data_IF_560456289851
#
_entry.id   IF_560456289851
#
_cell.length_a   1.000
_cell.length_b   1.000
_cell.length_c   1.000
_cell.angle_alpha   90.00
_cell.angle_beta   90.00
_cell.angle_gamma   90.00
#
_symmetry.space_group_name_H-M   'P 1'
#
loop_
_entity.id
_entity.type
_entity.pdbx_description
1 polymer ?
#
# COMPACT_ATOMS: atom_id res chain seq x y z
N UNK A 1 -14.72 5.74 -1.41
CA UNK A 1 -13.61 6.73 -0.63
C UNK A 1 -14.32 5.51 0.75
N UNK A 2 -15.65 5.82 1.18
CA UNK A 2 -16.06 5.45 2.77
C UNK A 2 -15.28 3.58 2.20
N UNK A 3 -15.21 3.15 0.64
CA UNK A 3 -15.70 1.33 0.62
C UNK A 3 -13.72 1.44 0.93
N UNK A 4 -13.18 1.91 0.91
CA UNK A 4 -11.60 1.78 0.86
C UNK A 4 -11.23 0.21 1.40
N UNK A 5 -10.10 -0.61 1.05
CA UNK A 5 -9.46 -1.19 1.90
C UNK A 5 -8.26 -1.21 2.07
N UNK A 6 -7.49 -1.03 3.50
CA UNK A 6 -6.26 -1.58 3.18
C UNK A 6 -5.80 -3.40 4.24
N UNK A 7 -5.29 -3.94 3.34
CA UNK A 7 -4.18 -4.89 4.34
C UNK A 7 -3.21 -3.99 4.39
N UNK A 8 -2.63 -4.54 6.05
CA UNK A 8 -1.31 -4.14 6.51
C UNK A 8 -0.53 -5.27 6.99
N UNK A 9 0.46 -5.64 6.62
CA UNK A 9 0.81 -6.76 7.40
C UNK A 9 0.06 -7.89 7.81
N UNK A 10 -1.02 -8.21 6.79
CA UNK A 10 -2.28 -9.43 7.03
C UNK A 10 -3.58 -8.47 7.95
N UNK A 11 -3.56 -7.54 8.70
CA UNK A 11 -4.46 -6.54 9.67
C UNK A 11 -5.18 -6.21 8.32
N UNK A 12 -6.43 -6.25 8.63
CA UNK A 12 -7.64 -5.45 7.49
C UNK A 12 -8.08 -4.34 8.10
N UNK A 13 -8.38 -2.99 7.50
CA UNK A 13 -9.29 -1.79 7.64
C UNK A 13 -9.84 -1.44 6.72
N UNK A 14 -11.54 -1.34 7.45
CA UNK A 14 -12.35 -0.84 5.90
C UNK A 14 -12.94 0.60 6.49
N UNK A 15 -12.32 1.39 4.94
CA UNK A 15 -13.13 2.95 5.17
C UNK A 15 -11.54 4.04 5.53
N UNK A 16 -11.81 5.22 5.01
CA UNK A 16 -10.73 6.73 5.12
C UNK A 16 -10.00 6.09 6.36
N UNK A 17 -11.26 6.64 7.55
CA UNK A 17 -11.13 6.72 8.91
C UNK A 17 -9.95 5.95 9.83
N UNK A 18 -10.59 4.65 9.38
CA UNK A 18 -9.74 3.49 10.21
C UNK A 18 -8.22 3.55 9.11
N UNK A 19 -8.56 3.25 7.76
CA UNK A 19 -6.88 3.69 6.91
C UNK A 19 -6.02 4.30 7.64
N UNK A 20 -6.42 5.95 8.07
CA UNK A 20 -6.28 6.99 8.26
C UNK A 20 -5.30 7.04 9.35
N UNK A 21 -6.08 6.35 10.15
CA UNK A 21 -5.58 6.09 12.14
C UNK A 21 -4.50 5.04 11.88
N UNK A 22 -4.89 3.96 11.23
CA UNK A 22 -3.51 2.83 11.03
C UNK A 22 -2.16 3.48 10.82
N UNK A 23 -1.91 4.13 9.51
CA UNK A 23 -1.08 4.38 9.19
C UNK A 23 -0.69 6.10 9.84
N UNK A 24 -1.35 6.74 10.19
CA UNK A 24 -0.88 7.74 11.33
C UNK A 24 -0.48 7.20 13.10
N UNK A 25 -1.08 5.48 13.02
CA UNK A 25 -0.16 5.10 14.41
C UNK A 25 0.83 4.27 13.93
N UNK A 26 1.23 4.38 12.87
CA UNK A 26 2.72 3.96 13.08
C UNK A 26 4.11 4.24 13.63
N UNK A 27 4.53 3.36 14.13
CA UNK A 27 5.75 3.29 15.01
C UNK A 27 7.25 4.39 14.41
N UNK A 28 6.90 5.31 13.80
CA UNK A 28 8.32 5.95 13.16
C UNK A 28 7.86 7.34 12.82
N UNK A 29 8.76 8.17 13.11
CA UNK A 29 8.86 9.29 12.45
C UNK A 29 9.20 9.98 11.42
N UNK A 30 9.87 8.96 10.74
CA UNK A 30 10.62 9.61 9.02
C UNK A 30 10.36 7.93 8.48
N UNK A 31 9.88 7.91 7.41
CA UNK A 31 10.15 6.65 6.35
C UNK A 31 10.51 6.83 5.09
N UNK A 32 11.30 6.26 4.62
CA UNK A 32 11.99 6.51 3.22
C UNK A 32 11.50 5.35 2.29
N UNK A 33 10.98 5.59 1.15
CA UNK A 33 10.52 4.16 -0.06
C UNK A 33 11.59 4.59 -1.17
N UNK A 34 12.44 3.78 -1.48
CA UNK A 34 13.05 2.90 -2.89
C UNK A 34 12.25 2.08 -3.88
N UNK A 35 11.71 2.63 -4.98
CA UNK A 35 10.71 1.76 -5.53
C UNK A 35 11.72 0.86 -6.65
N UNK A 36 11.87 -0.12 -6.71
CA UNK A 36 12.78 -1.59 -7.46
C UNK A 36 12.18 -1.15 -8.41
N UNK A 37 10.74 -1.95 -8.70
CA UNK A 37 10.09 -2.12 -10.13
C UNK A 37 8.54 -1.94 -9.82
N UNK A 38 8.06 -1.54 -10.38
CA UNK A 38 6.85 -1.52 -10.57
C UNK A 38 5.83 -1.58 -12.05
N UNK A 39 4.45 -2.42 -11.69
CA UNK A 39 3.51 -2.99 -13.10
C UNK A 39 2.66 -2.15 -12.75
N UNK A 40 2.51 -2.28 -14.25
CA UNK A 40 0.40 -1.71 -14.24
C UNK A 40 -0.05 -2.64 -15.41
N UNK A 41 -1.35 -3.04 -14.88
CA UNK A 41 -2.52 -3.72 -15.47
C UNK A 41 -3.85 -3.23 -15.23
N UNK A 42 -4.15 -2.37 -16.86
CA UNK A 42 -5.81 -3.03 -16.85
C UNK A 42 -6.67 -3.97 -16.44
N UNK A 43 -7.50 -3.90 -15.56
CA UNK A 43 -8.71 -4.85 -15.13
C UNK A 43 -9.99 -4.74 -15.85
N UNK A 44 -10.92 -5.70 -16.29
CA UNK A 44 -11.36 -6.10 -16.71
C UNK A 44 -12.59 -4.65 -16.10
N UNK A 45 -13.22 -4.53 -15.53
CA UNK A 45 -14.06 -3.61 -14.68
C UNK A 45 -13.48 -1.89 -14.80
N UNK A 46 -12.16 -1.60 -15.64
CA UNK A 46 -11.61 -0.18 -16.14
C UNK A 46 -11.40 -0.12 -14.68
N UNK A 47 -10.40 -0.62 -13.74
CA UNK A 47 -9.27 -0.87 -12.75
C UNK A 47 -8.29 -0.35 -13.80
N UNK A 48 -7.20 0.12 -12.17
CA UNK A 48 -5.81 -0.50 -12.82
C UNK A 48 -5.28 -0.85 -11.50
N UNK A 49 -4.68 -2.23 -11.81
CA UNK A 49 -3.81 -3.00 -10.62
C UNK A 49 -2.51 -2.34 -10.99
N UNK A 50 -2.08 -2.10 -9.87
CA UNK A 50 -0.42 -1.98 -9.52
C UNK A 50 -0.06 -2.66 -8.48
N UNK A 51 1.39 -3.50 -8.83
CA UNK A 51 2.04 -3.92 -8.23
C UNK A 51 3.65 -3.19 -7.68
N UNK A 52 4.23 -3.29 -6.88
CA UNK A 52 5.01 -2.41 -6.33
C UNK A 52 5.83 -2.93 -6.00
N UNK A 53 7.06 -3.29 -6.17
CA UNK A 53 8.55 -4.30 -5.13
C UNK A 53 9.75 -2.91 -4.89
N UNK A 54 9.62 -2.90 -3.47
CA UNK A 54 11.11 -1.92 -3.45
C UNK A 54 11.90 -2.53 -1.92
N UNK A 55 12.27 -1.09 -1.42
CA UNK A 55 12.88 -1.29 -0.39
C UNK A 55 12.46 -0.07 0.32
N UNK A 56 12.03 0.00 1.98
CA UNK A 56 12.20 0.72 2.79
C UNK A 56 12.93 1.01 4.07
N UNK A 57 12.94 2.44 4.66
CA UNK A 57 14.03 2.33 5.45
C UNK A 57 13.00 3.28 6.56
N UNK A 58 12.76 2.70 7.54
CA UNK A 58 12.18 3.83 8.81
C UNK A 58 12.88 4.11 9.87
N UNK A 59 13.22 5.35 9.85
CA UNK A 59 13.90 5.99 10.97
C UNK A 59 15.65 5.76 10.66
N UNK A 60 16.04 4.97 11.62
CA UNK A 60 18.07 4.72 11.46
C UNK A 60 17.58 2.96 11.36
N UNK A 61 16.36 2.13 11.61
CA UNK A 61 16.49 0.76 11.33
C UNK A 61 17.14 0.19 10.06
N UNK A 62 17.19 -1.17 9.94
CA UNK A 62 17.34 -1.51 8.54
C UNK A 62 16.63 -1.54 7.74
N UNK A 63 17.31 -1.49 6.16
CA UNK A 63 16.51 -1.20 4.86
C UNK A 63 15.68 -2.54 4.65
N UNK A 64 15.13 -2.36 4.57
CA UNK A 64 13.83 -3.73 4.62
C UNK A 64 13.21 -3.47 2.77
N UNK A 65 13.05 -5.04 2.18
CA UNK A 65 12.10 -5.25 1.01
C UNK A 65 10.89 -4.95 1.58
N UNK A 66 9.95 -4.50 0.52
CA UNK A 66 8.16 -4.52 1.13
C UNK A 66 7.55 -4.98 -0.75
N UNK A 67 6.42 -5.01 -0.47
CA UNK A 67 5.58 -5.32 -1.55
C UNK A 67 4.16 -4.46 -1.34
N UNK A 68 3.96 -4.00 -2.30
CA UNK A 68 2.73 -3.19 -2.20
C UNK A 68 2.12 -3.47 -3.39
N UNK A 69 0.30 -3.50 -3.12
CA UNK A 69 -0.67 -3.57 -4.54
C UNK A 69 -1.73 -2.99 -4.50
N UNK A 70 -1.57 -1.81 -5.18
CA UNK A 70 -3.09 -0.88 -5.28
C UNK A 70 -4.07 -1.74 -6.34
N UNK A 71 -5.43 -1.56 -6.41
CA UNK A 71 -6.56 -1.16 -7.16
C UNK A 71 -6.80 0.18 -7.23
N UNK A 72 -6.85 0.59 -8.30
CA UNK A 72 -7.36 1.86 -8.77
C UNK A 72 -8.74 1.85 -9.20
N UNK A 73 -9.60 2.51 -9.23
CA UNK A 73 -10.91 3.00 -9.79
C UNK A 73 -11.27 4.06 -9.67
N UNK A 74 -11.27 5.18 -11.35
CA UNK A 74 -12.25 6.04 -11.91
C UNK A 74 -13.30 6.36 -11.03
N UNK A 75 -13.74 7.47 -10.67
CA UNK A 75 -14.63 7.79 -9.69
C UNK A 75 -15.30 9.60 -9.64
N UNK A 76 -16.34 9.88 -10.79
CA UNK A 76 -16.24 11.42 -11.09
C UNK A 76 -15.33 11.72 -11.58
N UNK A 77 -14.49 11.24 -12.81
CA UNK A 77 -13.36 11.91 -12.87
C UNK A 77 -12.10 11.94 -12.49
N UNK A 78 -11.63 11.49 -11.23
CA UNK A 78 -10.87 11.35 -10.28
C UNK A 78 -9.93 9.61 -9.79
N UNK A 79 -9.15 9.18 -10.24
CA UNK A 79 -8.71 7.85 -9.48
C UNK A 79 -8.25 7.91 -8.67
N UNK A 80 -9.12 7.13 -7.79
CA UNK A 80 -9.41 6.53 -6.05
C UNK A 80 -8.56 5.49 -5.92
N UNK A 81 -7.54 5.35 -4.93
CA UNK A 81 -7.51 3.85 -4.38
C UNK A 81 -8.65 3.14 -3.65
N UNK A 82 -9.01 1.70 -4.40
CA UNK A 82 -9.71 1.38 -3.69
C UNK A 82 -9.76 0.15 -2.71
N UNK A 83 -8.75 -0.50 -3.49
CA UNK A 83 -7.61 -1.68 -2.76
C UNK A 83 -6.07 -1.37 -2.37
N UNK A 84 -5.61 -1.63 -1.50
CA UNK A 84 -4.43 -2.06 -0.84
C UNK A 84 -4.08 -2.95 -0.18
N UNK A 85 -2.86 -3.55 -0.50
CA UNK A 85 -2.22 -5.19 0.45
C UNK A 85 -0.59 -4.45 0.75
N UNK A 86 -0.13 -4.11 1.85
CA UNK A 86 0.69 -4.06 1.94
C UNK A 86 1.51 -5.00 2.98
N UNK A 87 2.94 -5.78 2.41
CA UNK A 87 4.00 -6.66 3.40
C UNK A 87 5.27 -6.50 3.18
N UNK A 88 5.97 -6.42 4.07
CA UNK A 88 7.21 -6.19 4.29
C UNK A 88 8.09 -8.01 4.08
N UNK A 89 8.85 -7.65 3.06
CA UNK A 89 9.68 -8.84 3.09
C UNK A 89 10.50 -9.36 3.77
N UNK A 90 9.94 -9.88 4.58
CA UNK A 90 10.77 -10.76 6.19
C UNK A 90 11.11 -11.76 5.47
N UNK A 91 12.83 -12.41 5.52
CA UNK A 91 13.17 -14.05 4.60
C UNK A 91 12.69 -14.32 6.48
N UNK A 92 11.83 -15.26 5.80
CA UNK A 92 11.73 -16.34 7.33
C UNK A 92 12.86 -16.93 7.32
N UNK A 93 13.61 -16.56 8.36
CA UNK A 93 15.02 -17.30 8.94
C UNK A 93 14.33 -18.78 9.66
#
# INVERSE_FOLDING_TARGET
>A
IDASCLTWEGQQFQGKAAIVEKLSSLPFQKIQHSITAQDHQPTPDSCILSMVVGQLKADDDQVLGFHQTFLLKSFQGAWVCTNEVFRLALHNV
#
